data_IF_521207125022
#
_entry.id   IF_521207125022
#
_cell.length_a   1.000
_cell.length_b   1.000
_cell.length_c   1.000
_cell.angle_alpha   90.00
_cell.angle_beta   90.00
_cell.angle_gamma   90.00
#
_symmetry.space_group_name_H-M   'P 1'
#
loop_
_entity.id
_entity.type
_entity.pdbx_description
1 polymer ?
#
# COMPACT_ATOMS: atom_id res chain seq x y z
N UNK A 1 -14.33 11.62 2.56
CA UNK A 1 -13.20 11.50 1.36
C UNK A 1 -13.13 10.32 1.08
N UNK A 2 -13.64 9.35 -0.06
CA UNK A 2 -13.07 8.23 -0.56
C UNK A 2 -12.03 8.13 -1.23
N UNK A 3 -10.79 8.16 -0.50
CA UNK A 3 -9.51 7.92 -1.51
C UNK A 3 -9.90 6.48 -2.10
N UNK A 4 -8.94 7.30 -3.65
CA UNK A 4 -8.97 5.97 -4.52
C UNK A 4 -7.49 5.84 -4.52
N UNK A 5 -7.07 4.24 -4.17
CA UNK A 5 -5.79 3.59 -4.39
C UNK A 5 -6.34 2.54 -5.60
N UNK A 6 -5.08 2.47 -5.66
CA UNK A 6 -4.98 1.51 -7.28
C UNK A 6 -4.71 -0.23 -6.21
N UNK A 7 -4.36 0.09 -5.05
CA UNK A 7 -3.83 -1.30 -4.19
C UNK A 7 -4.30 -1.41 -2.76
N UNK A 8 -4.61 -2.22 -2.09
CA UNK A 8 -5.06 -1.93 -0.62
C UNK A 8 -4.38 -2.90 0.25
N UNK A 9 -2.65 -2.74 1.02
CA UNK A 9 -2.99 -3.82 1.95
C UNK A 9 -3.54 -4.09 2.94
N UNK A 10 -4.09 -4.99 3.08
CA UNK A 10 -4.58 -5.52 4.63
C UNK A 10 -3.73 -5.99 6.10
N UNK A 11 -3.18 -5.30 6.76
CA UNK A 11 -2.46 -5.70 7.77
C UNK A 11 -1.15 -4.49 7.36
N UNK A 12 -0.72 -3.83 8.91
CA UNK A 12 0.55 -3.53 8.80
C UNK A 12 2.02 -4.21 9.40
N UNK A 13 1.69 -5.43 9.06
CA UNK A 13 2.94 -6.01 9.70
C UNK A 13 4.42 -6.05 8.50
N UNK A 14 5.89 -6.43 9.20
CA UNK A 14 6.69 -6.48 8.07
C UNK A 14 6.21 -6.74 6.52
N UNK A 15 5.64 -7.30 6.75
CA UNK A 15 5.32 -8.00 5.12
C UNK A 15 4.61 -6.90 4.44
N UNK A 16 3.26 -6.61 5.07
CA UNK A 16 2.54 -5.29 4.22
C UNK A 16 3.38 -3.96 4.30
N UNK A 17 4.05 -4.02 5.52
CA UNK A 17 5.05 -2.68 5.43
C UNK A 17 6.15 -2.49 3.61
N UNK A 18 6.77 -4.06 3.94
CA UNK A 18 7.36 -4.30 2.51
C UNK A 18 6.89 -3.81 1.50
N UNK A 19 5.74 -4.86 0.80
CA UNK A 19 4.86 -4.56 -0.03
C UNK A 19 4.35 -2.90 0.08
N UNK A 20 3.93 -2.49 0.83
CA UNK A 20 3.63 -1.02 0.66
C UNK A 20 4.99 -0.49 0.23
N UNK A 21 6.38 -0.62 0.85
CA UNK A 21 7.26 0.20 0.05
C UNK A 21 7.47 -0.15 -1.15
N UNK A 22 7.39 -1.33 -1.87
CA UNK A 22 7.78 -1.64 -2.95
C UNK A 22 6.88 -1.11 -3.73
N UNK A 23 5.63 -1.05 -3.74
CA UNK A 23 4.50 -0.63 -4.19
C UNK A 23 4.41 0.92 -5.10
N UNK A 24 5.08 1.83 -3.64
CA UNK A 24 5.58 3.22 -3.58
C UNK A 24 6.51 3.33 -4.84
N UNK A 25 7.99 2.43 -4.05
CA UNK A 25 9.07 3.10 -5.84
C UNK A 25 8.45 2.71 -7.00
N UNK A 26 7.33 1.48 -6.94
CA UNK A 26 7.12 1.52 -8.31
C UNK A 26 6.02 2.32 -9.04
N UNK A 27 6.03 3.25 -7.91
CA UNK A 27 4.75 4.45 -8.59
C UNK A 27 3.19 3.75 -8.30
N UNK A 28 3.20 2.87 -7.85
CA UNK A 28 1.44 2.51 -7.72
C UNK A 28 0.83 3.38 -6.69
N UNK A 29 0.22 3.61 -6.10
CA UNK A 29 -0.39 4.66 -5.20
C UNK A 29 -1.62 3.45 -4.12
N UNK A 30 -0.55 3.05 -3.29
CA UNK A 30 -1.16 2.06 -2.63
C UNK A 30 -1.89 2.92 -1.30
N UNK A 31 -2.47 2.15 -0.38
CA UNK A 31 -3.19 2.44 0.82
C UNK A 31 -2.93 1.33 2.01
N UNK A 32 -3.31 1.36 3.09
CA UNK A 32 -3.07 0.20 4.02
C UNK A 32 -3.87 0.48 5.04
N UNK A 33 -4.39 -0.34 5.15
CA UNK A 33 -5.53 -0.92 6.34
C UNK A 33 -5.21 -1.78 7.72
#
# INVERSE_FOLDING_TARGET
>A
MKTKVDVLVIGAGPSGTIAASILKKSRIRCGYC
#
